data_IF_784648422851
#
_entry.id   IF_784648422851
#
_cell.length_a   1.000
_cell.length_b   1.000
_cell.length_c   1.000
_cell.angle_alpha   90.00
_cell.angle_beta   90.00
_cell.angle_gamma   90.00
#
_symmetry.space_group_name_H-M   'P 1'
#
loop_
_entity.id
_entity.type
_entity.pdbx_description
1 polymer ?
#
# COMPACT_ATOMS: atom_id res chain seq x y z
N UNK A 1 16.67 -0.20 9.33
CA UNK A 1 14.87 -0.51 8.96
C UNK A 1 14.60 -1.04 10.40
N UNK A 2 13.78 -0.66 11.28
CA UNK A 2 13.37 -1.09 12.51
C UNK A 2 13.04 -2.90 11.61
N UNK A 3 13.48 -3.67 12.66
CA UNK A 3 13.54 -4.99 12.10
C UNK A 3 11.65 -5.14 12.22
N UNK A 4 11.06 -5.08 12.85
CA UNK A 4 9.59 -5.19 13.01
C UNK A 4 8.68 -4.46 11.75
N UNK A 5 8.51 -3.89 11.10
CA UNK A 5 8.30 -3.43 9.77
C UNK A 5 8.83 -4.31 8.88
N UNK A 6 9.79 -4.47 8.74
CA UNK A 6 10.24 -5.78 7.89
C UNK A 6 9.78 -6.64 8.01
N UNK A 7 10.14 -7.54 9.16
CA UNK A 7 8.85 -8.95 9.34
C UNK A 7 7.54 -8.72 9.74
N UNK A 8 6.97 -7.58 9.46
CA UNK A 8 5.71 -7.09 9.35
C UNK A 8 5.01 -7.42 8.22
N UNK A 9 5.75 -6.47 6.87
CA UNK A 9 5.66 -6.42 5.47
C UNK A 9 5.73 -7.77 4.84
N UNK A 10 6.73 -8.79 5.53
CA UNK A 10 6.78 -9.94 5.20
C UNK A 10 5.89 -11.02 5.41
N UNK A 11 4.76 -10.92 6.21
CA UNK A 11 3.84 -11.61 5.97
C UNK A 11 2.68 -11.41 4.99
N UNK A 12 2.73 -10.33 4.47
CA UNK A 12 1.84 -10.70 3.12
C UNK A 12 2.29 -10.86 1.76
N UNK A 13 3.45 -11.34 2.33
CA UNK A 13 4.10 -12.41 1.02
C UNK A 13 3.18 -12.84 0.21
N UNK A 14 2.86 -13.51 -0.67
CA UNK A 14 1.81 -14.52 -1.31
C UNK A 14 0.42 -14.09 -0.89
N UNK A 15 -0.08 -13.11 -0.35
CA UNK A 15 -1.39 -12.90 -0.35
C UNK A 15 -1.56 -12.23 -1.41
N UNK A 16 -3.14 -12.69 -1.78
CA UNK A 16 -3.88 -12.45 -2.82
C UNK A 16 -4.95 -10.75 -2.50
N UNK A 17 -4.72 -9.77 -3.45
CA UNK A 17 -6.03 -8.77 -3.29
C UNK A 17 -7.04 -9.39 -4.08
N UNK A 18 -8.42 -9.35 -3.08
CA UNK A 18 -9.40 -9.52 -3.30
C UNK A 18 -10.16 -8.30 -3.69
N UNK A 19 -10.27 -7.78 -2.66
CA UNK A 19 -10.91 -6.15 -2.97
C UNK A 19 -10.00 -5.16 -2.53
N UNK A 20 -10.49 -3.96 -3.42
CA UNK A 20 -9.72 -2.19 -2.96
C UNK A 20 -11.19 -0.85 -2.59
N UNK A 21 -10.91 -0.88 -1.59
CA UNK A 21 -12.02 0.17 -1.36
C UNK A 21 -10.82 1.76 -1.50
N UNK A 22 -11.35 2.39 -2.39
CA UNK A 22 -10.61 3.67 -2.10
C UNK A 22 -11.28 4.88 -2.35
N UNK A 23 -11.69 5.59 -1.33
CA UNK A 23 -12.25 6.85 -0.75
C UNK A 23 -11.11 7.99 -0.93
N UNK A 24 -10.55 7.88 0.73
CA UNK A 24 -9.74 9.04 1.16
C UNK A 24 -7.96 7.99 1.27
N UNK A 25 -8.03 6.98 1.65
CA UNK A 25 -7.46 6.11 1.31
C UNK A 25 -7.46 4.63 0.80
N UNK A 26 -6.48 4.06 0.62
CA UNK A 26 -6.31 2.75 0.06
C UNK A 26 -6.44 1.60 0.78
N UNK A 27 -7.82 0.87 0.98
CA UNK A 27 -7.77 -0.31 1.91
C UNK A 27 -8.06 -1.94 0.96
N UNK A 28 -6.74 -2.79 1.13
CA UNK A 28 -6.70 -3.67 0.49
C UNK A 28 -7.44 -5.01 1.47
N UNK A 29 -8.01 -5.33 0.90
CA UNK A 29 -8.68 -6.97 1.38
C UNK A 29 -7.69 -7.80 1.01
N UNK A 30 -7.36 -8.98 1.41
CA UNK A 30 -6.28 -9.79 1.42
C UNK A 30 -7.05 -11.14 1.70
N UNK A 31 -7.02 -12.38 0.69
CA UNK A 31 -6.79 -13.65 0.81
C UNK A 31 -5.35 -13.94 1.17
N UNK A 32 -5.63 -14.47 2.78
CA UNK A 32 -4.18 -15.47 3.40
C UNK A 32 -5.40 -15.67 4.55
N UNK A 33 -4.42 -16.92 5.11
CA UNK A 33 -4.84 -17.40 6.21
C UNK A 33 -4.98 -16.87 7.54
N UNK A 34 -3.79 -15.84 7.31
CA UNK A 34 -3.42 -15.04 8.70
C UNK A 34 -3.83 -13.05 8.39
N UNK A 35 -3.91 -13.07 7.42
CA UNK A 35 -4.24 -11.30 7.12
C UNK A 35 -5.83 -11.34 6.27
N UNK A 36 -6.63 -10.24 7.01
CA UNK A 36 -7.64 -9.49 6.28
C UNK A 36 -7.59 -8.63 5.62
N UNK A 37 -6.60 -7.73 6.14
CA UNK A 37 -6.74 -6.45 5.36
C UNK A 37 -5.32 -5.76 5.59
N UNK A 38 -5.01 -4.80 4.37
CA UNK A 38 -3.95 -3.97 4.46
C UNK A 38 -4.61 -2.65 4.17
N UNK A 39 -4.42 -1.50 5.13
CA UNK A 39 -4.78 -0.08 4.94
C UNK A 39 -3.53 0.81 4.80
N UNK A 40 -3.36 1.47 3.52
CA UNK A 40 -2.18 2.31 3.28
C UNK A 40 -3.06 3.62 2.61
N UNK A 41 -2.56 4.19 3.58
CA UNK A 41 -2.61 5.88 3.45
C UNK A 41 -1.56 6.95 2.79
N UNK A 42 -2.19 8.14 2.21
CA UNK A 42 -1.42 8.13 1.08
C UNK A 42 -1.36 8.66 -0.69
N UNK A 43 -0.68 9.61 -1.02
CA UNK A 43 -0.51 9.43 -2.47
C UNK A 43 -0.08 8.39 -3.41
N UNK A 44 -0.41 7.87 -4.46
CA UNK A 44 0.10 6.61 -4.59
C UNK A 44 0.25 6.50 -6.23
N UNK A 45 0.94 5.62 -6.77
CA UNK A 45 0.94 5.58 -8.22
C UNK A 45 1.21 4.26 -8.53
N UNK A 46 1.14 3.67 -9.63
CA UNK A 46 0.99 2.61 -10.35
C UNK A 46 1.68 2.80 -11.26
N UNK A 47 2.53 1.67 -11.32
CA UNK A 47 3.66 1.19 -12.49
C UNK A 47 3.35 0.11 -13.06
N UNK A 48 3.65 -0.23 -14.56
CA UNK A 48 3.65 -1.71 -15.16
C UNK A 48 5.22 -1.72 -16.05
N UNK A 49 6.30 -2.83 -15.97
CA UNK A 49 7.31 -2.42 -16.44
C UNK A 49 8.05 -1.13 -16.37
N UNK A 50 7.94 -0.17 -15.56
CA UNK A 50 8.55 0.29 -15.26
C UNK A 50 8.07 1.62 -15.86
N UNK A 51 6.90 2.10 -16.46
CA UNK A 51 6.42 3.39 -17.02
C UNK A 51 4.81 3.13 -15.80
N UNK A 52 5.02 4.53 -15.51
CA UNK A 52 3.64 4.48 -15.03
C UNK A 52 2.71 4.79 -15.68
N UNK A 53 1.30 3.80 -15.32
CA UNK A 53 0.12 4.02 -15.94
C UNK A 53 -0.91 4.41 -15.29
N UNK A 54 -0.79 4.97 -14.25
CA UNK A 54 -2.15 5.51 -13.34
C UNK A 54 -1.21 6.00 -12.02
N UNK A 55 -1.86 7.42 -11.85
CA UNK A 55 -1.20 7.93 -10.17
C UNK A 55 -2.76 8.54 -9.95
N UNK A 56 -2.79 8.84 -8.13
CA UNK A 56 -3.63 9.59 -7.83
C UNK A 56 -3.49 10.89 -7.87
N UNK A 57 -4.03 11.37 -9.05
CA UNK A 57 -4.18 12.74 -9.26
C UNK A 57 -5.64 13.38 -9.89
N UNK A 58 -6.27 14.19 -9.39
CA UNK A 58 -7.64 14.25 -9.08
C UNK A 58 -8.33 14.84 -10.80
N UNK A 59 -7.74 14.15 -11.88
CA UNK A 59 -8.22 14.97 -12.92
C UNK A 59 -8.25 13.91 -14.47
N UNK A 60 -8.57 12.77 -13.94
CA UNK A 60 -8.49 11.88 -15.07
C UNK A 60 -9.25 10.41 -14.85
N UNK A 61 -11.03 10.81 -14.89
CA UNK A 61 -11.47 8.82 -15.02
C UNK A 61 -11.07 8.47 -15.93
N UNK A 62 -10.44 7.77 -15.56
CA UNK A 62 -10.40 6.38 -17.12
C UNK A 62 -10.38 5.31 -16.83
N UNK A 63 -9.72 4.84 -15.79
CA UNK A 63 -9.10 3.19 -15.27
C UNK A 63 -9.29 3.02 -13.79
N UNK A 64 -10.11 2.28 -12.92
CA UNK A 64 -10.05 1.78 -11.60
C UNK A 64 -8.96 1.28 -11.63
N UNK A 65 -8.43 1.50 -10.02
CA UNK A 65 -7.28 0.90 -9.16
C UNK A 65 -7.16 -0.74 -9.62
N UNK A 66 -8.86 -0.93 -9.43
CA UNK A 66 -9.27 -2.19 -9.18
C UNK A 66 -8.83 -3.28 -10.49
N UNK A 67 -8.98 -2.65 -11.71
CA UNK A 67 -8.58 -2.92 -12.74
C UNK A 67 -7.49 -3.83 -12.72
N UNK A 68 -6.07 -2.91 -11.81
CA UNK A 68 -5.03 -3.30 -12.17
C UNK A 68 -4.52 -4.41 -10.85
N UNK A 69 -5.05 -4.10 -9.92
CA UNK A 69 -4.76 -4.98 -8.59
C UNK A 69 -5.48 -5.58 -8.13
N UNK A 70 -6.70 -6.28 -8.14
CA UNK A 70 -8.02 -6.95 -7.98
C UNK A 70 -7.24 -7.98 -8.62
N UNK A 71 -6.96 -9.21 -7.82
CA UNK A 71 -6.77 -10.74 -8.65
C UNK A 71 -4.89 -10.78 -8.73
N UNK A 72 -4.10 -9.83 -7.85
CA UNK A 72 -2.87 -9.76 -8.42
C UNK A 72 -2.07 -9.82 -6.84
N UNK A 73 -1.18 -11.01 -6.87
CA UNK A 73 -0.72 -11.44 -5.74
C UNK A 73 0.67 -11.02 -5.53
N UNK A 74 1.13 -10.50 -4.25
CA UNK A 74 1.88 -9.66 -3.45
C UNK A 74 3.16 -10.60 -3.65
N UNK A 75 4.32 -10.43 -4.47
CA UNK A 75 5.61 -10.92 -4.41
C UNK A 75 6.50 -10.63 -3.39
N UNK A 76 6.63 -9.26 -3.21
CA UNK A 76 7.21 -8.54 -2.12
C UNK A 76 6.85 -6.87 -1.94
N UNK A 77 6.89 -7.16 -0.45
CA UNK A 77 7.00 -4.75 -0.07
C UNK A 77 8.54 -4.71 0.42
N UNK A 78 8.97 -3.32 0.45
CA UNK A 78 9.91 -3.08 0.33
C UNK A 78 9.54 -1.56 0.40
N UNK A 79 10.54 -0.79 1.50
CA UNK A 79 10.43 0.80 1.35
C UNK A 79 12.07 1.28 0.35
N UNK A 80 11.36 2.44 -0.22
CA UNK A 80 12.40 2.72 -1.32
C UNK A 80 13.51 4.06 -0.31
N UNK A 81 14.74 4.15 -0.83
CA UNK A 81 15.14 5.08 -0.47
C UNK A 81 14.43 6.86 -0.51
N UNK A 82 13.63 6.98 -0.76
CA UNK A 82 13.00 7.91 -0.46
C UNK A 82 11.53 7.80 0.65
N UNK A 83 12.03 6.91 1.33
CA UNK A 83 10.73 6.52 2.28
C UNK A 83 9.20 5.90 1.57
N UNK A 84 9.65 6.13 0.68
CA UNK A 84 8.19 5.27 -0.52
C UNK A 84 8.15 4.01 -0.07
N UNK A 85 6.78 3.37 -0.04
CA UNK A 85 6.25 2.03 0.47
C UNK A 85 5.90 1.72 -1.10
N UNK A 86 6.73 0.34 -1.37
CA UNK A 86 6.64 -0.37 -2.78
C UNK A 86 6.46 -1.46 -2.68
N UNK A 87 5.01 -1.94 -3.35
CA UNK A 87 4.23 -2.76 -2.81
C UNK A 87 4.56 -3.55 -4.89
N UNK A 88 5.33 -4.81 -4.94
CA UNK A 88 5.98 -5.52 -6.09
C UNK A 88 4.63 -6.87 -6.14
N UNK A 89 4.00 -7.06 -7.20
CA UNK A 89 2.70 -8.26 -7.93
C UNK A 89 3.63 -9.13 -8.70
N UNK A 90 3.56 -10.31 -8.57
CA UNK A 90 3.91 -11.27 -9.52
C UNK A 90 3.58 -10.64 -11.07
N UNK A 91 2.23 -10.40 -11.44
CA UNK A 91 2.12 -9.62 -12.45
C UNK A 91 2.93 -8.60 -13.22
N UNK A 92 4.21 -8.01 -12.54
CA UNK A 92 4.73 -7.00 -12.74
C UNK A 92 4.29 -5.85 -12.73
N UNK A 93 3.27 -5.37 -12.23
CA UNK A 93 2.51 -4.73 -11.65
C UNK A 93 3.31 -4.18 -10.27
N UNK A 94 3.50 -2.60 -9.89
CA UNK A 94 4.37 -2.04 -8.87
C UNK A 94 3.34 -1.00 -8.50
N UNK A 95 2.81 -1.12 -7.12
CA UNK A 95 2.11 0.05 -6.82
C UNK A 95 2.90 1.10 -5.70
N UNK A 96 3.13 2.06 -5.67
CA UNK A 96 3.77 2.63 -4.68
C UNK A 96 3.40 4.03 -4.40
N UNK A 97 3.21 3.91 -2.49
CA UNK A 97 2.58 4.78 -1.78
C UNK A 97 3.52 5.92 -1.47
N UNK A 98 3.37 7.34 -1.89
CA UNK A 98 4.19 7.93 -1.57
C UNK A 98 4.45 8.77 -0.28
N UNK A 99 5.14 8.48 0.23
CA UNK A 99 5.72 9.27 2.13
C UNK A 99 5.48 11.08 1.80
N UNK A 100 4.12 11.58 1.25
CA UNK A 100 3.71 13.05 1.81
C UNK A 100 4.14 13.75 2.56
N UNK A 101 5.34 14.09 3.38
CA UNK A 101 5.48 14.70 4.15
C UNK A 101 6.80 15.41 4.30
N UNK A 102 7.18 16.73 4.43
CA UNK A 102 8.27 16.78 4.58
C UNK A 102 8.58 17.73 6.26
N UNK A 103 7.57 16.91 7.45
CA UNK A 103 7.76 17.10 8.56
C UNK A 103 7.88 15.91 9.20
N UNK A 104 7.53 14.68 9.08
CA UNK A 104 7.31 13.90 9.85
C UNK A 104 7.75 11.94 9.50
N UNK A 105 8.72 11.56 10.09
CA UNK A 105 9.44 10.66 9.53
C UNK A 105 9.28 9.40 10.63
N UNK A 106 8.38 8.24 9.54
CA UNK A 106 8.37 6.94 10.04
C UNK A 106 7.16 6.00 9.51
N UNK A 107 7.16 4.90 8.55
CA UNK A 107 6.15 4.38 8.26
C UNK A 107 5.49 3.70 10.43
N UNK A 108 4.44 4.32 10.48
CA UNK A 108 3.93 3.45 12.00
C UNK A 108 3.24 2.27 11.61
N UNK A 109 3.93 1.02 12.41
CA UNK A 109 3.51 0.15 12.34
C UNK A 109 1.87 0.09 13.85
N UNK A 110 0.44 0.19 13.53
CA UNK A 110 -0.26 0.50 14.31
C UNK A 110 -1.68 -1.64 14.29
N UNK A 111 -1.26 -1.93 15.12
CA UNK A 111 -2.58 -3.08 15.00
C UNK A 111 -2.98 -3.92 13.63
N UNK A 112 -2.00 -4.14 12.85
CA UNK A 112 -1.93 -4.41 11.46
C UNK A 112 -2.09 -3.19 10.65
N UNK A 113 -1.92 -2.23 10.25
CA UNK A 113 -2.12 -0.84 9.84
C UNK A 113 -0.68 -0.60 9.67
N UNK A 114 -0.22 -0.29 7.89
CA UNK A 114 0.91 0.57 7.50
C UNK A 114 0.39 2.18 7.46
N UNK A 115 -0.20 2.87 8.20
CA UNK A 115 -0.31 4.28 8.16
C UNK A 115 0.70 5.63 7.36
N UNK A 116 0.85 6.28 6.89
CA UNK A 116 1.59 7.54 6.86
C UNK A 116 1.11 8.48 8.26
N UNK A 117 2.17 9.22 8.81
CA UNK A 117 1.49 9.79 9.98
C UNK A 117 0.21 10.89 9.45
N UNK A 118 -0.41 11.23 10.69
CA UNK A 118 -1.59 12.28 10.58
C UNK A 118 -2.69 11.78 11.33
N UNK A 119 -2.75 10.98 11.78
CA UNK A 119 -4.13 10.64 12.64
C UNK A 119 -3.59 10.49 14.21
N UNK A 120 -4.09 11.23 14.74
CA UNK A 120 -4.00 11.55 16.39
C UNK A 120 -4.85 10.16 16.99
N UNK A 121 -4.35 9.46 18.12
CA UNK A 121 -4.65 8.44 18.60
C UNK A 121 -6.26 8.71 19.38
N UNK A 122 -7.46 8.37 18.39
CA UNK A 122 -8.47 8.04 18.74
C UNK A 122 -8.96 6.83 19.50
N UNK A 123 -8.05 6.58 20.19
CA UNK A 123 -8.65 4.67 21.06
C UNK A 123 -10.08 4.90 20.85
N UNK A 124 -10.62 3.66 19.56
CA UNK A 124 -12.01 3.38 20.00
C UNK A 124 -11.53 2.14 20.40
N UNK A 125 -12.29 2.03 21.54
CA UNK A 125 -12.80 0.77 22.72
C UNK A 125 -13.95 0.46 21.65
#
# INVERSE_FOLDING_TARGET
MDSHIKKYLNRFKGAKITEINEFQNITFLLKDKDIKYMLLEGGWRIFEHHKMVMTKSEFKKTEDIKDYLVGAVIKYIKISEFNDLKIVFENHMILQIIADSMRFENWVLNQELICLPGGELTDFL
#
